data_IF_459096198155
#
_entry.id   IF_459096198155
#
_cell.length_a   1.000
_cell.length_b   1.000
_cell.length_c   1.000
_cell.angle_alpha   90.00
_cell.angle_beta   90.00
_cell.angle_gamma   90.00
#
_symmetry.space_group_name_H-M   'P 1'
#
loop_
_entity.id
_entity.type
_entity.pdbx_description
1 polymer ?
#
# COMPACT_ATOMS: atom_id res chain seq x y z
N UNK A 1 23.78 -20.39 16.85
CA UNK A 1 22.97 -19.86 15.60
C UNK A 1 21.78 -18.87 16.18
N UNK A 2 22.19 -17.69 16.19
CA UNK A 2 21.15 -16.84 16.93
C UNK A 2 20.23 -16.46 15.57
N UNK A 3 19.00 -16.93 15.79
CA UNK A 3 17.61 -16.30 14.98
C UNK A 3 17.88 -14.87 15.00
N UNK A 4 18.19 -13.75 13.73
CA UNK A 4 17.46 -12.92 13.65
C UNK A 4 16.42 -12.81 13.69
N UNK A 5 15.92 -11.51 14.48
CA UNK A 5 14.81 -11.19 14.62
C UNK A 5 13.60 -10.75 13.71
N UNK A 6 12.14 -11.65 13.43
CA UNK A 6 11.60 -11.05 12.05
C UNK A 6 11.06 -9.45 12.33
N UNK A 7 11.60 -8.82 10.90
CA UNK A 7 11.40 -7.35 10.72
C UNK A 7 9.79 -7.27 11.21
N UNK A 8 9.14 -6.31 11.81
CA UNK A 8 8.04 -5.42 11.68
C UNK A 8 7.10 -5.36 10.82
N UNK A 9 6.04 -5.12 10.85
CA UNK A 9 5.13 -4.86 9.50
C UNK A 9 5.27 -3.70 9.11
N UNK A 10 5.35 -2.56 9.92
CA UNK A 10 6.10 -1.09 9.90
C UNK A 10 7.77 -1.08 9.09
N UNK A 11 8.91 -1.97 9.75
CA UNK A 11 10.24 -2.12 9.05
C UNK A 11 10.21 -2.52 7.73
N UNK A 12 9.16 -3.60 7.18
CA UNK A 12 9.17 -3.78 5.99
C UNK A 12 8.00 -3.00 5.09
N UNK A 13 7.61 -2.26 5.31
CA UNK A 13 6.64 -1.22 5.23
C UNK A 13 7.61 0.07 4.74
N UNK A 14 8.78 0.57 5.42
CA UNK A 14 9.73 1.70 5.28
C UNK A 14 10.61 1.25 4.34
N UNK A 15 10.76 -0.15 4.46
CA UNK A 15 11.84 -0.69 3.47
C UNK A 15 11.55 -0.65 1.93
N UNK A 16 9.83 -1.12 1.68
CA UNK A 16 9.26 -0.98 0.62
C UNK A 16 9.43 0.63 0.06
N UNK A 17 8.48 1.05 0.55
CA UNK A 17 8.36 2.90 0.30
C UNK A 17 10.17 3.50 -0.47
N UNK A 18 10.63 3.55 0.93
CA UNK A 18 11.84 3.54 0.22
C UNK A 18 12.53 3.31 -0.77
N UNK A 19 12.29 2.45 -1.19
CA UNK A 19 13.23 1.83 -2.60
C UNK A 19 11.74 1.70 -4.00
N UNK A 20 10.86 1.79 -3.11
CA UNK A 20 9.86 2.07 -4.86
C UNK A 20 9.53 3.25 -4.98
N UNK A 21 9.16 3.96 -3.90
CA UNK A 21 8.28 5.75 -3.93
C UNK A 21 9.73 6.54 -4.41
N UNK A 22 9.79 6.92 -5.44
CA UNK A 22 10.86 7.63 -5.54
C UNK A 22 11.19 9.39 -4.40
N UNK A 23 11.84 9.69 -3.94
CA UNK A 23 12.24 10.44 -2.91
C UNK A 23 11.91 10.35 -1.66
N UNK A 24 11.02 9.16 -1.51
CA UNK A 24 10.90 8.78 -0.02
C UNK A 24 12.20 8.38 0.80
N UNK A 25 12.42 8.90 2.03
CA UNK A 25 13.22 8.85 2.98
C UNK A 25 12.66 8.01 4.02
N UNK A 26 11.35 7.75 4.48
CA UNK A 26 11.53 6.85 5.67
C UNK A 26 9.72 6.83 5.95
N UNK A 27 9.52 6.03 6.80
CA UNK A 27 7.82 6.02 6.98
C UNK A 27 7.72 6.73 8.70
N UNK A 28 7.02 7.67 8.82
CA UNK A 28 6.64 8.52 10.07
C UNK A 28 5.70 7.97 10.85
N UNK A 29 5.11 7.26 10.62
CA UNK A 29 3.53 6.96 11.04
C UNK A 29 2.65 6.09 10.23
N UNK A 30 2.02 5.44 10.60
CA UNK A 30 0.85 4.52 9.78
C UNK A 30 -0.25 4.38 10.61
N UNK A 31 -1.15 4.98 9.76
CA UNK A 31 -2.66 5.09 10.71
C UNK A 31 -3.42 4.21 10.38
N UNK A 32 -4.39 3.01 10.76
CA UNK A 32 -5.10 1.92 10.07
C UNK A 32 -6.35 2.87 10.29
N UNK A 33 -6.88 3.04 8.99
CA UNK A 33 -8.38 3.47 9.10
C UNK A 33 -9.29 2.71 9.22
N UNK A 34 -11.10 2.64 9.53
CA UNK A 34 -11.73 1.72 9.27
C UNK A 34 -11.78 1.11 8.32
N UNK A 35 -11.62 0.03 8.12
CA UNK A 35 -11.81 -1.18 7.14
C UNK A 35 -12.96 -1.95 6.81
N UNK A 36 -13.51 -2.19 5.82
CA UNK A 36 -14.68 -3.99 6.26
C UNK A 36 -13.71 -4.73 6.70
N UNK A 37 -14.39 -6.14 6.40
CA UNK A 37 -13.43 -7.41 7.30
C UNK A 37 -12.68 -8.26 6.27
N UNK A 38 -12.79 -7.48 4.82
CA UNK A 38 -12.13 -8.08 3.61
C UNK A 38 -10.53 -7.54 3.57
N UNK A 39 -10.93 -6.43 3.52
CA UNK A 39 -9.76 -5.14 3.23
C UNK A 39 -9.23 -4.21 4.21
N UNK A 40 -8.13 -3.43 4.80
CA UNK A 40 -7.54 -3.00 5.45
C UNK A 40 -7.31 -1.69 4.87
N UNK A 41 -7.18 -0.33 4.70
CA UNK A 41 -6.89 0.80 4.27
C UNK A 41 -6.19 1.76 5.61
N UNK A 42 -4.59 1.74 5.36
CA UNK A 42 -3.81 2.68 6.31
C UNK A 42 -3.44 4.28 5.78
N UNK A 43 -3.41 5.29 6.62
CA UNK A 43 -2.86 6.62 6.08
C UNK A 43 -1.41 6.15 6.38
N UNK A 44 -0.46 6.60 5.74
CA UNK A 44 0.98 6.55 5.57
C UNK A 44 0.89 7.96 5.71
N UNK A 45 2.57 8.12 6.64
CA UNK A 45 2.75 9.11 6.55
C UNK A 45 4.31 9.49 6.36
N UNK A 46 4.51 9.48 4.93
CA UNK A 46 5.72 9.33 4.51
C UNK A 46 7.29 10.66 4.77
N UNK A 47 8.51 10.67 5.14
CA UNK A 47 9.45 11.83 4.61
C UNK A 47 10.07 11.49 3.69
N UNK A 48 10.03 12.51 2.50
CA UNK A 48 10.64 12.52 1.30
C UNK A 48 11.16 13.82 0.93
N UNK A 49 12.18 13.69 -0.01
CA UNK A 49 13.37 15.04 0.03
C UNK A 49 12.47 16.34 -0.36
N UNK A 50 11.04 15.93 -0.63
CA UNK A 50 10.51 17.26 -0.69
C UNK A 50 9.37 17.78 0.80
N UNK A 51 9.97 17.28 1.89
CA UNK A 51 9.00 16.98 3.10
C UNK A 51 8.02 16.00 3.11
N UNK A 52 6.85 16.65 3.78
CA UNK A 52 6.29 15.34 4.40
C UNK A 52 5.11 14.93 3.45
N UNK A 53 4.98 13.57 3.12
CA UNK A 53 3.79 13.19 1.96
C UNK A 53 3.24 12.33 2.63
N UNK A 54 1.99 12.13 2.08
CA UNK A 54 0.87 11.43 2.49
C UNK A 54 0.37 10.61 1.35
N UNK A 55 0.21 9.17 1.74
CA UNK A 55 0.20 7.87 0.75
C UNK A 55 -0.97 7.03 1.47
N UNK A 56 -1.73 6.62 1.13
CA UNK A 56 -2.49 5.37 1.35
C UNK A 56 -2.08 3.46 0.82
N UNK A 57 -2.06 2.50 1.96
CA UNK A 57 -2.13 1.01 1.87
C UNK A 57 -3.64 0.77 1.73
N UNK A 58 -3.43 0.05 0.65
CA UNK A 58 -5.13 -0.98 0.20
C UNK A 58 -4.63 -2.12 0.61
N UNK A 59 -4.82 -3.36 1.71
CA UNK A 59 -4.18 -3.99 1.79
C UNK A 59 -5.55 -5.40 2.12
N UNK A 60 -5.17 -6.45 2.41
CA UNK A 60 -6.15 -7.61 2.25
C UNK A 60 -5.79 -7.66 3.94
N UNK A 61 -7.42 -7.93 4.23
CA UNK A 61 -6.94 -7.98 6.55
C UNK A 61 -6.09 -8.81 6.75
N UNK A 62 -5.66 -8.65 7.61
CA UNK A 62 -4.40 -9.69 8.13
C UNK A 62 -2.96 -10.05 7.52
N UNK A 63 -2.62 -9.44 6.12
CA UNK A 63 -1.64 -9.61 5.37
C UNK A 63 -1.63 -10.94 4.81
N UNK A 64 -2.77 -11.33 4.09
CA UNK A 64 -3.19 -12.53 3.57
C UNK A 64 -2.75 -12.21 2.50
N UNK A 65 -2.02 -13.26 1.26
CA UNK A 65 -2.45 -13.37 0.05
C UNK A 65 -3.83 -14.16 -0.26
N UNK A 66 -4.81 -13.22 -0.63
CA UNK A 66 -5.91 -13.71 -1.26
C UNK A 66 -5.90 -13.80 -2.63
N UNK A 67 -5.75 -14.87 -3.21
CA UNK A 67 -6.24 -15.00 -4.85
C UNK A 67 -7.49 -14.21 -5.44
N UNK A 68 -7.67 -14.06 -6.81
CA UNK A 68 -9.04 -13.77 -7.00
C UNK A 68 -9.92 -14.87 -7.24
N UNK A 69 -11.00 -13.99 -6.84
CA UNK A 69 -12.35 -15.22 -6.97
C UNK A 69 -13.54 -15.09 -7.65
N UNK A 70 -14.34 -15.70 -8.57
CA UNK A 70 -15.74 -15.18 -9.23
C UNK A 70 -16.20 -14.09 -8.48
N UNK A 71 -16.07 -13.28 -7.64
CA UNK A 71 -16.83 -12.30 -6.75
C UNK A 71 -15.60 -10.68 -6.42
N UNK A 72 -14.47 -11.36 -6.60
CA UNK A 72 -13.48 -10.46 -6.16
C UNK A 72 -12.18 -10.59 -6.99
N UNK A 73 -11.99 -9.37 -7.71
CA UNK A 73 -10.78 -9.96 -9.22
C UNK A 73 -9.52 -9.47 -8.15
N UNK A 74 -9.73 -9.25 -7.09
CA UNK A 74 -8.44 -9.04 -6.38
C UNK A 74 -7.35 -7.78 -6.50
N UNK A 75 -6.77 -7.73 -5.35
CA UNK A 75 -6.26 -5.93 -4.99
C UNK A 75 -4.93 -5.37 -6.19
N UNK A 76 -4.07 -6.73 -6.68
CA UNK A 76 -3.59 -6.15 -7.56
C UNK A 76 -4.48 -5.88 -9.11
N UNK A 77 -5.49 -6.72 -9.51
CA UNK A 77 -6.45 -6.35 -10.60
C UNK A 77 -7.10 -4.90 -10.41
N UNK A 78 -7.78 -4.43 -8.85
CA UNK A 78 -8.11 -3.42 -8.49
C UNK A 78 -6.94 -2.14 -9.04
N UNK A 79 -5.48 -2.55 -8.37
CA UNK A 79 -5.03 -1.41 -8.45
C UNK A 79 -4.51 -1.05 -10.12
N UNK A 80 -4.76 -2.31 -11.06
CA UNK A 80 -4.46 -2.41 -12.45
C UNK A 80 -5.84 -1.37 -12.99
N UNK A 81 -7.14 -1.22 -12.50
CA UNK A 81 -8.21 -1.00 -13.05
C UNK A 81 -8.17 0.19 -12.99
N UNK A 82 -7.35 1.34 -12.00
CA UNK A 82 -7.29 2.16 -10.99
C UNK A 82 -6.38 3.18 -12.53
N UNK A 83 -5.13 2.28 -12.83
CA UNK A 83 -4.06 2.86 -13.61
C UNK A 83 -5.24 2.74 -14.62
N UNK A 84 -5.52 2.03 -15.45
CA UNK A 84 -6.38 2.19 -16.80
C UNK A 84 -6.96 3.59 -16.83
N UNK A 85 -8.13 3.55 -15.64
CA UNK A 85 -8.70 4.68 -15.70
C UNK A 85 -8.00 6.21 -15.98
N UNK A 86 -6.87 5.64 -15.02
CA UNK A 86 -6.44 7.56 -14.97
C UNK A 86 -5.54 7.57 -16.28
N UNK A 87 -5.21 6.48 -16.98
CA UNK A 87 -5.12 6.56 -18.55
C UNK A 87 -5.72 7.34 -19.52
N UNK A 88 -6.82 6.88 -19.49
CA UNK A 88 -8.02 7.26 -19.82
C UNK A 88 -8.66 8.72 -19.54
N UNK A 89 -8.44 9.03 -18.49
CA UNK A 89 -8.64 10.73 -18.41
C UNK A 89 -9.69 10.45 -17.49
N UNK A 90 -9.73 9.39 -16.60
CA UNK A 90 -11.22 9.59 -15.50
C UNK A 90 -10.55 9.82 -14.59
N UNK A 91 -10.70 10.42 -13.20
CA UNK A 91 -10.21 10.53 -12.40
C UNK A 91 -10.22 9.50 -11.04
N UNK A 92 -9.15 9.11 -10.82
CA UNK A 92 -8.33 7.77 -10.33
C UNK A 92 -7.03 8.28 -9.49
N UNK A 93 -6.42 7.36 -8.20
CA UNK A 93 -5.51 7.94 -7.36
C UNK A 93 -4.29 7.55 -8.71
N UNK A 94 -2.90 7.99 -8.16
CA UNK A 94 -1.83 7.68 -8.62
C UNK A 94 -1.45 6.11 -8.23
N UNK A 95 -1.16 5.16 -8.70
CA UNK A 95 -0.72 3.97 -8.29
C UNK A 95 0.74 4.24 -8.14
N UNK A 96 1.30 4.20 -6.70
CA UNK A 96 2.66 3.77 -6.43
C UNK A 96 3.00 2.76 -6.25
N UNK A 97 3.01 1.73 -6.03
CA UNK A 97 3.02 0.50 -5.69
C UNK A 97 2.25 -0.27 -5.55
N UNK A 98 2.43 -1.74 -6.44
CA UNK A 98 1.27 -2.91 -5.81
C UNK A 98 2.70 -4.09 -5.65
N UNK A 99 1.83 -4.26 -4.10
CA UNK A 99 2.98 -5.44 -3.46
C UNK A 99 2.90 -6.51 -4.08
N UNK A 100 3.94 -7.12 -4.11
CA UNK A 100 4.36 -8.74 -4.25
C UNK A 100 4.22 -9.63 -3.13
N UNK A 101 4.61 -10.67 -3.68
CA UNK A 101 4.98 -11.91 -2.33
C UNK A 101 6.44 -11.51 -1.43
N UNK A 102 7.36 -11.18 -2.33
CA UNK A 102 8.81 -10.65 -1.99
C UNK A 102 8.95 -9.71 -0.61
N UNK A 103 7.85 -8.93 -1.21
CA UNK A 103 7.47 -8.00 0.27
C UNK A 103 6.77 -8.48 1.47
N UNK A 104 6.41 -9.97 1.45
CA UNK A 104 5.95 -10.74 2.85
C UNK A 104 4.77 -9.68 3.55
N UNK A 105 4.27 -8.78 2.77
CA UNK A 105 2.98 -7.95 3.79
C UNK A 105 1.15 -8.63 2.91
N UNK A 106 1.28 -9.24 2.70
CA UNK A 106 -0.11 -9.95 1.67
C UNK A 106 -0.50 -8.96 0.56
N UNK A 107 -1.63 -9.15 -0.08
CA UNK A 107 -2.00 -9.01 -1.53
C UNK A 107 -2.06 -6.95 -0.65
N UNK A 108 -1.36 -6.07 -1.77
CA UNK A 108 -2.25 -4.82 -1.37
C UNK A 108 -1.66 -4.20 -2.40
N UNK A 109 -1.93 -2.25 -2.36
CA UNK A 109 -0.93 -1.77 -3.02
C UNK A 109 -0.92 0.12 -2.17
N UNK A 110 0.23 0.25 -2.11
CA UNK A 110 0.53 2.08 -2.37
C UNK A 110 -0.38 2.62 -3.01
N UNK A 111 -1.02 3.82 -2.63
CA UNK A 111 -1.29 5.02 -3.78
C UNK A 111 -1.46 6.27 -3.20
N UNK A 112 -1.57 7.52 -4.10
CA UNK A 112 -2.00 8.65 -3.69
C UNK A 112 -3.16 8.85 -2.62
N UNK A 113 -2.70 9.81 -1.57
CA UNK A 113 -3.65 9.85 -0.46
C UNK A 113 -5.15 10.67 -0.58
N UNK A 114 -5.72 10.69 -0.85
CA UNK A 114 -6.99 11.41 -1.59
C UNK A 114 -7.91 11.99 -0.64
N UNK A 115 -7.77 13.44 -0.43
CA UNK A 115 -8.37 13.96 0.37
C UNK A 115 -10.20 13.80 1.01
N UNK A 116 -10.33 12.78 1.63
CA UNK A 116 -11.74 12.50 1.93
C UNK A 116 -11.82 10.89 2.18
N UNK A 117 -10.38 10.25 2.30
CA UNK A 117 -10.91 8.98 2.85
C UNK A 117 -10.57 8.68 4.49
N UNK A 118 -11.53 9.36 5.17
CA UNK A 118 -11.28 9.45 6.73
C UNK A 118 -12.83 8.92 7.03
#
# INVERSE_FOLDING_TARGET
MRELPLATFEEKLEQILVSRIEGCRGLNHVERLSGGAAQETCRLECATDSGVRLFALRRAAGGVFRPPSDTQPGLAAEALLMQCAKQAGVPAPEIHYILSKDDDLGDGFVMEWLEGEG
#
